data_IF_861172465131
#
_entry.id   IF_861172465131
#
_cell.length_a   1.000
_cell.length_b   1.000
_cell.length_c   1.000
_cell.angle_alpha   90.00
_cell.angle_beta   90.00
_cell.angle_gamma   90.00
#
_symmetry.space_group_name_H-M   'P 1'
#
loop_
_entity.id
_entity.type
_entity.pdbx_description
1 polymer ?
#
# COMPACT_ATOMS: atom_id res chain seq x y z
N UNK A 1 28.11 -18.30 -6.15
CA UNK A 1 27.64 -16.97 -6.28
C UNK A 1 28.25 -16.17 -6.57
N UNK A 2 27.78 -16.04 -8.03
CA UNK A 2 29.04 -14.85 -8.87
C UNK A 2 29.04 -13.49 -8.08
N UNK A 3 29.98 -12.87 -7.98
CA UNK A 3 30.31 -11.56 -6.86
C UNK A 3 29.36 -10.33 -7.50
N UNK A 4 28.84 -9.59 -6.86
CA UNK A 4 28.21 -8.17 -7.06
C UNK A 4 29.08 -7.34 -7.74
N UNK A 5 28.88 -6.71 -8.45
CA UNK A 5 29.87 -5.13 -9.21
C UNK A 5 30.24 -4.28 -7.91
N UNK A 6 31.38 -3.61 -7.86
CA UNK A 6 31.84 -3.02 -6.77
C UNK A 6 33.27 -1.91 -6.90
N UNK A 7 32.69 -0.90 -6.79
CA UNK A 7 33.80 -0.12 -6.79
C UNK A 7 34.88 0.50 -5.54
N UNK A 8 35.90 0.16 -5.69
CA UNK A 8 37.10 0.79 -4.54
C UNK A 8 37.59 1.74 -4.81
N UNK A 9 37.63 2.79 -4.67
CA UNK A 9 38.96 4.03 -4.69
C UNK A 9 40.14 4.25 -3.46
N UNK A 10 40.93 3.98 -4.14
CA UNK A 10 42.23 4.29 -2.94
C UNK A 10 42.90 5.17 -3.59
N UNK A 11 42.95 6.08 -2.05
CA UNK A 11 43.47 7.63 -3.03
C UNK A 11 45.35 7.66 -2.38
N UNK A 12 45.78 7.71 -3.06
CA UNK A 12 47.82 7.69 -2.93
C UNK A 12 48.37 9.51 -3.68
N UNK A 13 48.16 10.12 -2.40
CA UNK A 13 48.80 11.53 -3.02
C UNK A 13 48.49 12.10 -4.03
N UNK A 14 48.98 11.56 -5.26
CA UNK A 14 48.16 12.34 -6.69
C UNK A 14 47.86 11.49 -7.50
N UNK A 15 47.58 10.19 -7.06
CA UNK A 15 47.28 9.10 -7.97
C UNK A 15 45.92 8.42 -7.39
N UNK A 16 44.99 8.16 -8.15
CA UNK A 16 44.33 7.81 -7.40
C UNK A 16 44.07 5.95 -8.57
N UNK A 17 43.59 4.73 -7.37
CA UNK A 17 43.40 3.60 -7.81
C UNK A 17 42.35 3.11 -7.53
N UNK A 18 41.52 3.09 -8.84
CA UNK A 18 40.20 2.52 -9.17
C UNK A 18 39.94 1.12 -9.28
N UNK A 19 39.70 0.16 -8.09
CA UNK A 19 39.56 -1.14 -8.44
C UNK A 19 38.54 -1.73 -8.54
N UNK A 20 37.79 -2.33 -9.54
CA UNK A 20 36.74 -2.85 -10.47
C UNK A 20 36.78 -3.94 -9.92
N UNK A 21 35.78 -4.94 -9.34
CA UNK A 21 35.59 -6.30 -9.20
C UNK A 21 34.35 -6.49 -8.79
N UNK A 22 34.25 -7.85 -9.42
CA UNK A 22 33.19 -8.44 -9.69
C UNK A 22 32.36 -8.59 -10.91
N UNK A 23 30.98 -8.63 -11.35
CA UNK A 23 30.39 -9.05 -12.24
C UNK A 23 29.94 -7.42 -13.21
N UNK A 24 30.58 -7.43 -14.05
CA UNK A 24 29.95 -5.86 -15.42
C UNK A 24 28.97 -5.95 -16.05
N UNK A 25 27.92 -6.46 -15.74
CA UNK A 25 27.11 -6.84 -16.74
C UNK A 25 25.64 -5.67 -16.64
N UNK A 26 24.44 -5.47 -17.74
CA UNK A 26 23.44 -5.05 -17.30
C UNK A 26 22.55 -5.10 -16.31
N UNK A 27 22.45 -6.13 -16.06
CA UNK A 27 21.39 -6.80 -15.02
C UNK A 27 21.83 -6.64 -13.50
N UNK A 28 23.25 -6.51 -13.42
CA UNK A 28 24.06 -6.59 -12.21
C UNK A 28 24.48 -4.88 -11.52
N UNK A 29 24.38 -4.28 -12.79
CA UNK A 29 24.97 -2.68 -12.53
C UNK A 29 23.71 -1.87 -12.11
N UNK A 30 22.29 -2.20 -12.99
CA UNK A 30 21.92 -1.08 -11.80
C UNK A 30 21.46 -1.23 -10.54
N UNK A 31 22.15 -2.04 -10.10
CA UNK A 31 22.12 -1.91 -8.46
C UNK A 31 23.06 -1.10 -7.88
N UNK A 32 24.12 -0.90 -8.44
CA UNK A 32 25.25 0.20 -8.34
C UNK A 32 24.47 1.82 -8.22
N UNK A 33 23.63 2.17 -9.25
CA UNK A 33 23.42 3.40 -9.33
C UNK A 33 22.61 4.69 -7.82
N UNK A 34 22.58 4.20 -6.91
CA UNK A 34 21.70 4.30 -5.82
C UNK A 34 22.88 5.00 -4.43
N UNK A 35 24.05 4.90 -4.68
CA UNK A 35 24.76 5.30 -3.03
C UNK A 35 26.38 4.77 -3.57
N UNK A 36 26.55 4.52 -4.51
CA UNK A 36 28.24 3.90 -4.65
C UNK A 36 29.08 3.68 -5.60
N UNK A 37 28.82 4.97 -6.65
CA UNK A 37 30.05 5.59 -7.04
C UNK A 37 30.67 6.95 -6.25
N UNK A 38 31.96 6.75 -5.69
CA UNK A 38 33.04 7.51 -5.19
C UNK A 38 33.58 8.40 -5.97
N UNK A 39 33.56 8.24 -7.77
CA UNK A 39 34.32 8.72 -8.23
C UNK A 39 33.87 10.60 -8.55
N UNK A 40 34.67 11.07 -7.66
CA UNK A 40 34.30 12.63 -7.84
C UNK A 40 35.71 13.16 -8.19
N UNK A 41 36.31 14.15 -9.06
CA UNK A 41 36.93 14.59 -9.57
C UNK A 41 37.52 15.28 -8.56
N UNK A 42 38.94 14.77 -7.50
CA UNK A 42 39.26 15.53 -6.49
C UNK A 42 40.57 16.99 -7.20
N UNK A 43 40.31 17.07 -6.74
CA UNK A 43 41.64 18.58 -6.68
C UNK A 43 43.22 18.19 -7.17
N UNK A 44 43.05 17.48 -5.83
CA UNK A 44 44.85 16.97 -5.34
C UNK A 44 45.09 15.62 -6.46
N UNK A 45 44.10 14.87 -7.00
CA UNK A 45 44.50 14.05 -7.69
C UNK A 45 44.76 13.98 -9.01
N UNK A 46 45.64 13.97 -10.05
CA UNK A 46 45.80 14.14 -11.19
C UNK A 46 45.92 12.64 -12.56
N UNK A 47 46.12 11.56 -11.53
CA UNK A 47 45.98 10.61 -12.79
C UNK A 47 44.82 9.32 -11.69
N UNK A 48 43.89 8.96 -12.51
CA UNK A 48 43.30 8.10 -12.56
C UNK A 48 43.60 6.43 -12.64
N UNK A 49 44.56 5.29 -12.18
CA UNK A 49 44.16 4.17 -12.87
C UNK A 49 43.04 3.30 -12.61
N UNK A 50 42.09 2.57 -13.97
CA UNK A 50 41.30 2.31 -13.52
C UNK A 50 41.84 0.39 -13.72
N UNK A 51 41.80 -0.93 -12.59
CA UNK A 51 42.37 -1.68 -12.59
C UNK A 51 41.41 -2.98 -12.71
N UNK A 52 41.01 -3.61 -13.74
CA UNK A 52 40.37 -4.59 -14.29
C UNK A 52 40.45 -6.09 -13.95
N UNK A 53 41.82 -6.68 -12.78
CA UNK A 53 42.26 -7.46 -12.22
C UNK A 53 41.42 -8.04 -12.24
N UNK A 54 40.24 -7.71 -11.21
CA UNK A 54 39.50 -8.50 -10.81
C UNK A 54 37.75 -8.65 -10.53
N UNK A 55 37.68 -8.22 -12.27
CA UNK A 55 36.61 -8.17 -13.03
C UNK A 55 36.23 -9.66 -13.58
N UNK A 56 34.52 -10.15 -13.47
CA UNK A 56 34.70 -11.31 -13.85
C UNK A 56 34.11 -11.81 -14.88
N UNK A 57 32.85 -10.62 -14.92
CA UNK A 57 32.47 -10.96 -16.44
C UNK A 57 31.69 -9.47 -16.73
N UNK A 58 32.18 -9.06 -17.90
CA UNK A 58 31.61 -7.89 -18.73
C UNK A 58 31.16 -8.25 -19.56
N UNK A 59 29.64 -6.81 -19.85
CA UNK A 59 28.77 -6.42 -20.85
C UNK A 59 29.10 -5.10 -21.64
N UNK A 60 28.62 -4.89 -22.70
CA UNK A 60 28.57 -3.14 -23.62
C UNK A 60 27.98 -2.26 -22.18
N UNK A 61 26.53 -2.70 -21.64
CA UNK A 61 26.70 -1.33 -20.67
C UNK A 61 27.27 -1.08 -19.59
N UNK A 62 28.50 -2.10 -18.96
CA UNK A 62 29.49 -2.19 -17.89
C UNK A 62 30.51 -1.28 -18.53
N UNK A 63 31.40 -1.97 -19.60
CA UNK A 63 31.93 -1.19 -20.53
C UNK A 63 31.90 0.37 -20.42
N UNK A 64 30.65 0.81 -21.21
CA UNK A 64 29.77 2.13 -21.17
C UNK A 64 29.72 2.82 -20.30
N UNK A 65 29.15 2.05 -18.49
CA UNK A 65 29.30 2.91 -17.61
C UNK A 65 30.83 3.38 -17.53
N UNK A 66 32.00 2.30 -17.15
CA UNK A 66 33.62 2.71 -17.24
C UNK A 66 33.97 3.67 -17.91
N UNK A 67 33.66 3.50 -19.44
CA UNK A 67 34.09 4.81 -20.16
C UNK A 67 33.94 5.91 -19.50
N UNK A 68 32.40 5.94 -18.97
CA UNK A 68 31.78 7.06 -18.60
C UNK A 68 32.29 7.98 -17.68
N UNK A 69 32.80 7.10 -17.23
CA UNK A 69 33.64 8.57 -15.87
C UNK A 69 34.96 8.24 -16.07
N UNK A 70 35.66 7.46 -16.98
CA UNK A 70 37.03 7.86 -17.50
C UNK A 70 37.43 9.54 -17.89
N UNK A 71 35.79 9.19 -19.38
CA UNK A 71 35.81 10.63 -19.80
C UNK A 71 35.53 11.55 -19.05
N UNK A 72 34.52 11.40 -18.16
CA UNK A 72 34.12 12.62 -17.57
C UNK A 72 35.38 12.97 -16.46
N UNK A 73 36.57 12.50 -16.04
CA UNK A 73 37.45 12.50 -15.54
C UNK A 73 38.75 13.40 -16.69
N UNK A 74 38.63 12.75 -17.99
CA UNK A 74 39.54 13.20 -19.13
C UNK A 74 38.85 14.88 -19.10
N UNK A 75 37.41 14.99 -19.28
CA UNK A 75 37.27 15.98 -18.90
C UNK A 75 37.19 17.58 -18.54
N UNK A 76 37.57 16.86 -17.09
CA UNK A 76 38.33 17.62 -16.03
C UNK A 76 39.87 17.56 -15.71
N UNK A 77 40.32 17.03 -17.26
CA UNK A 77 42.33 17.62 -17.52
C UNK A 77 42.45 16.43 -16.16
N UNK A 78 42.43 15.31 -16.06
CA UNK A 78 43.09 14.29 -15.45
C UNK A 78 43.02 13.32 -16.22
N UNK A 79 44.29 12.36 -16.25
CA UNK A 79 44.94 11.29 -16.70
C UNK A 79 44.30 10.29 -16.85
N UNK A 80 44.10 9.30 -17.16
CA UNK A 80 43.17 8.02 -17.29
C UNK A 80 43.98 6.78 -17.57
N UNK A 81 44.22 5.83 -16.87
CA UNK A 81 45.09 4.83 -17.28
C UNK A 81 44.26 3.62 -17.45
N UNK A 82 44.55 2.42 -17.90
CA UNK A 82 43.54 1.33 -17.98
C UNK A 82 44.41 0.15 -17.36
N UNK A 83 44.64 -0.68 -16.81
CA UNK A 83 45.14 -1.84 -16.71
C UNK A 83 44.38 -3.34 -16.09
N UNK A 84 44.78 -4.17 -16.38
CA UNK A 84 44.53 -5.64 -15.70
C UNK A 84 43.14 -5.86 -16.97
N UNK A 85 43.14 -5.58 -18.06
CA UNK A 85 42.43 -6.24 -19.03
C UNK A 85 42.60 -7.12 -19.87
N UNK A 86 41.59 -7.92 -19.84
CA UNK A 86 41.63 -8.67 -20.61
C UNK A 86 41.47 -8.80 -21.81
N UNK A 87 42.36 -9.62 -23.34
CA UNK A 87 42.30 -9.44 -24.75
C UNK A 87 41.01 -8.93 -24.98
N UNK A 88 39.54 -9.78 -24.45
CA UNK A 88 38.20 -9.77 -25.07
C UNK A 88 37.51 -8.40 -24.29
N UNK A 89 38.55 -7.57 -23.02
CA UNK A 89 37.90 -6.39 -22.54
C UNK A 89 38.67 -5.39 -23.70
N UNK A 90 39.73 -5.70 -24.11
CA UNK A 90 40.40 -4.64 -24.87
C UNK A 90 39.65 -4.33 -26.30
N UNK A 91 39.11 -5.13 -26.66
CA UNK A 91 38.47 -5.29 -27.96
C UNK A 91 37.40 -4.46 -27.80
N UNK A 92 36.87 -5.16 -26.31
CA UNK A 92 34.90 -4.01 -26.45
C UNK A 92 34.99 -2.89 -25.74
N UNK A 93 36.23 -2.14 -25.15
CA UNK A 93 36.94 -1.28 -24.62
C UNK A 93 36.93 0.08 -26.17
N UNK A 94 37.98 -0.73 -26.77
CA UNK A 94 38.20 -0.24 -28.14
C UNK A 94 36.84 0.76 -29.26
N UNK A 95 35.78 -0.57 -29.42
CA UNK A 95 34.73 -0.59 -29.52
C UNK A 95 33.63 0.46 -29.27
N UNK A 96 33.66 0.46 -28.11
CA UNK A 96 32.75 1.54 -27.52
C UNK A 96 33.37 2.79 -27.30
N UNK A 97 34.20 2.84 -27.17
CA UNK A 97 35.40 4.61 -26.60
C UNK A 97 35.32 4.94 -28.35
N UNK A 98 35.44 3.99 -29.58
CA UNK A 98 34.82 4.77 -30.88
C UNK A 98 33.88 5.27 -30.80
N UNK A 99 33.09 4.36 -30.26
CA UNK A 99 31.44 4.85 -30.63
C UNK A 99 30.57 5.58 -29.50
N UNK A 100 31.31 5.98 -28.46
CA UNK A 100 31.28 6.75 -27.36
C UNK A 100 30.56 7.89 -27.86
N UNK A 101 29.24 8.40 -26.99
CA UNK A 101 28.46 9.11 -27.71
C UNK A 101 28.90 10.64 -27.38
N UNK A 102 28.87 11.31 -28.55
CA UNK A 102 29.68 12.95 -28.02
C UNK A 102 28.81 13.79 -28.08
N UNK A 103 27.22 13.50 -28.14
CA UNK A 103 26.06 14.14 -27.49
C UNK A 103 25.83 13.55 -25.93
N UNK A 104 25.99 15.30 -25.21
CA UNK A 104 25.90 15.29 -23.92
C UNK A 104 24.78 15.51 -23.98
N UNK A 105 23.18 14.35 -23.35
CA UNK A 105 22.12 14.99 -23.35
C UNK A 105 22.03 16.04 -22.37
N UNK A 106 21.67 17.11 -23.16
CA UNK A 106 21.15 18.38 -21.92
C UNK A 106 20.15 18.25 -21.44
N UNK A 107 20.19 18.12 -19.54
CA UNK A 107 19.23 18.00 -18.96
C UNK A 107 18.25 19.13 -19.11
N UNK A 108 17.23 18.86 -19.59
CA UNK A 108 16.45 20.26 -19.57
C UNK A 108 16.33 20.90 -18.46
N UNK A 109 16.76 21.86 -18.48
CA UNK A 109 16.28 22.59 -17.52
C UNK A 109 14.89 23.33 -17.12
N UNK A 110 14.27 22.74 -16.89
CA UNK A 110 12.86 22.45 -16.35
C UNK A 110 12.95 24.05 -15.79
N UNK A 111 11.86 24.79 -16.69
CA UNK A 111 11.22 25.99 -15.84
C UNK A 111 10.26 25.07 -14.71
N UNK A 112 10.50 25.71 -13.63
CA UNK A 112 10.33 25.15 -12.26
C UNK A 112 8.24 24.73 -12.51
N UNK A 113 7.56 25.59 -12.84
CA UNK A 113 6.51 25.81 -13.25
C UNK A 113 5.73 24.83 -14.28
N UNK A 114 6.42 24.48 -15.17
CA UNK A 114 6.46 23.61 -16.52
C UNK A 114 6.56 21.94 -15.76
N UNK A 115 7.67 21.66 -14.84
CA UNK A 115 8.00 20.88 -14.26
C UNK A 115 7.04 20.12 -13.05
N UNK A 116 6.23 21.36 -12.20
CA UNK A 116 5.26 20.88 -11.64
C UNK A 116 4.15 20.48 -12.37
N UNK A 117 4.02 21.24 -13.64
CA UNK A 117 2.70 20.80 -14.25
C UNK A 117 2.98 19.62 -15.23
N UNK A 118 3.94 19.14 -15.65
CA UNK A 118 4.32 18.06 -15.72
C UNK A 118 4.00 16.97 -15.30
N UNK A 119 4.31 17.13 -13.25
CA UNK A 119 4.45 16.21 -12.36
C UNK A 119 2.64 16.38 -12.36
N UNK A 120 1.70 17.21 -11.92
CA UNK A 120 0.21 17.08 -12.04
C UNK A 120 -0.27 16.30 -13.50
N UNK A 121 0.26 16.71 -14.44
CA UNK A 121 -0.44 15.87 -15.75
C UNK A 121 0.10 14.45 -15.64
N UNK A 122 1.11 13.89 -15.20
CA UNK A 122 1.74 12.37 -14.82
C UNK A 122 0.68 11.96 -13.86
N UNK A 123 0.86 12.52 -13.02
CA UNK A 123 0.05 11.99 -11.68
C UNK A 123 -1.80 12.22 -12.11
N UNK A 124 -2.11 13.00 -12.92
CA UNK A 124 -3.40 13.21 -12.95
C UNK A 124 -3.92 11.77 -14.28
N UNK A 125 -2.71 11.04 -15.45
CA UNK A 125 -2.70 10.56 -16.13
C UNK A 125 -2.84 9.33 -15.72
N UNK A 126 -1.96 9.42 -14.33
CA UNK A 126 -1.78 7.53 -13.66
C UNK A 126 -3.15 7.77 -12.88
N UNK A 127 -3.32 8.45 -12.41
CA UNK A 127 -4.99 8.50 -11.29
C UNK A 127 -6.10 8.30 -12.30
N UNK A 128 -6.23 8.25 -13.74
CA UNK A 128 -7.13 7.84 -14.63
C UNK A 128 -6.87 6.33 -15.09
N UNK A 129 -5.80 5.99 -15.24
CA UNK A 129 -5.52 5.10 -15.80
C UNK A 129 -6.30 3.75 -14.55
N UNK A 130 -5.39 4.28 -13.05
CA UNK A 130 -5.85 3.19 -11.57
C UNK A 130 -7.22 3.31 -11.80
N UNK A 131 -7.89 4.36 -12.22
CA UNK A 131 -9.68 4.20 -12.25
C UNK A 131 -9.98 3.47 -13.40
N UNK A 132 -9.76 3.53 -14.34
CA UNK A 132 -10.45 2.73 -15.47
C UNK A 132 -10.08 1.11 -14.75
N UNK A 133 -8.57 0.87 -14.79
CA UNK A 133 -8.42 -0.35 -13.63
C UNK A 133 -9.63 -0.72 -12.58
N UNK A 134 -10.04 -0.08 -11.79
CA UNK A 134 -10.96 -0.06 -10.51
C UNK A 134 -11.94 -0.53 -11.30
N UNK A 135 -12.53 0.50 -12.62
CA UNK A 135 -14.20 -0.15 -13.06
C UNK A 135 -13.86 -1.43 -13.58
N UNK A 136 -12.59 -1.28 -14.23
CA UNK A 136 -12.33 -3.20 -14.88
C UNK A 136 -12.66 -4.34 -13.96
N UNK A 137 -12.17 -4.01 -12.84
CA UNK A 137 -11.91 -4.92 -11.52
C UNK A 137 -13.26 -5.06 -10.95
N UNK A 138 -14.10 -4.11 -10.92
CA UNK A 138 -15.45 -4.54 -10.70
C UNK A 138 -16.30 -5.34 -11.17
N UNK A 139 -16.32 -4.71 -12.77
CA UNK A 139 -16.90 -5.23 -13.74
C UNK A 139 -16.76 -6.85 -13.72
N UNK A 140 -15.29 -7.10 -13.64
CA UNK A 140 -15.19 -8.46 -13.26
C UNK A 140 -15.40 -9.31 -11.99
N UNK A 141 -15.26 -8.51 -11.28
CA UNK A 141 -16.39 -8.71 -9.62
C UNK A 141 -17.74 -9.19 -9.98
N UNK A 142 -18.37 -8.31 -10.60
CA UNK A 142 -19.91 -8.60 -10.88
C UNK A 142 -20.19 -9.81 -11.20
N UNK A 143 -19.21 -10.02 -12.24
CA UNK A 143 -19.75 -11.12 -13.18
C UNK A 143 -19.53 -12.33 -12.30
N UNK A 144 -18.46 -12.25 -11.90
CA UNK A 144 -17.88 -13.48 -10.58
C UNK A 144 -19.32 -13.40 -9.97
N UNK A 145 -19.93 -12.54 -8.55
CA UNK A 145 -20.88 -12.26 -7.74
C UNK A 145 -22.26 -12.50 -8.80
N UNK A 146 -22.21 -12.10 -10.24
CA UNK A 146 -23.98 -13.29 -10.60
C UNK A 146 -23.73 -14.76 -10.78
N UNK A 147 -22.46 -14.61 -10.95
CA UNK A 147 -21.93 -16.09 -11.51
C UNK A 147 -22.47 -17.24 -9.94
N UNK A 148 -21.77 -16.89 -8.97
CA UNK A 148 -21.92 -17.56 -7.95
C UNK A 148 -23.39 -17.05 -7.29
N UNK A 149 -24.17 -16.39 -7.55
CA UNK A 149 -25.67 -16.05 -7.24
C UNK A 149 -26.60 -17.14 -7.82
N UNK A 150 -26.01 -17.22 -9.75
CA UNK A 150 -26.58 -18.23 -10.24
C UNK A 150 -26.08 -19.52 -10.10
N UNK A 151 -24.98 -20.30 -9.49
CA UNK A 151 -24.66 -21.51 -9.12
C UNK A 151 -23.95 -21.74 -7.88
N UNK A 152 -24.91 -21.33 -6.82
CA UNK A 152 -24.80 -21.13 -4.81
C UNK A 152 -23.66 -22.33 -4.78
N UNK A 153 -23.53 -23.64 -5.38
CA UNK A 153 -22.93 -24.63 -4.69
C UNK A 153 -21.12 -24.34 -5.28
N UNK A 154 -21.06 -23.53 -6.28
CA UNK A 154 -19.87 -23.26 -6.38
C UNK A 154 -19.37 -22.08 -5.46
N UNK A 155 -19.42 -21.68 -4.42
CA UNK A 155 -19.57 -20.93 -3.27
C UNK A 155 -18.68 -21.87 -2.36
N UNK A 156 -17.63 -21.31 -2.11
CA UNK A 156 -16.49 -21.90 -1.03
C UNK A 156 -16.58 -21.57 0.13
N UNK A 157 -17.81 -21.90 0.63
CA UNK A 157 -18.58 -21.98 1.94
C UNK A 157 -16.97 -22.15 3.31
N UNK A 158 -16.42 -22.77 3.53
CA UNK A 158 -15.43 -23.25 4.01
C UNK A 158 -13.83 -22.12 4.03
N UNK A 159 -14.18 -21.63 2.67
CA UNK A 159 -12.79 -20.76 2.63
C UNK A 159 -13.89 -19.21 3.17
N UNK A 160 -14.96 -19.03 2.87
CA UNK A 160 -15.99 -17.85 3.40
C UNK A 160 -15.38 -17.92 5.17
N UNK A 161 -16.40 -19.04 5.47
CA UNK A 161 -16.14 -19.00 7.15
C UNK A 161 -14.60 -18.58 7.83
N UNK A 162 -14.00 -18.97 7.17
CA UNK A 162 -12.34 -18.84 7.60
C UNK A 162 -11.92 -17.30 7.68
N UNK A 163 -12.64 -16.53 6.79
CA UNK A 163 -12.64 -14.98 6.34
C UNK A 163 -13.92 -14.14 7.76
N UNK A 164 -14.89 -14.73 7.54
CA UNK A 164 -15.70 -14.53 8.60
C UNK A 164 -14.97 -14.60 10.30
N UNK A 165 -14.15 -15.68 10.47
CA UNK A 165 -13.57 -15.89 12.00
C UNK A 165 -12.00 -15.13 12.28
N UNK A 166 -11.71 -14.97 11.25
CA UNK A 166 -10.40 -13.89 11.03
C UNK A 166 -10.75 -12.41 10.99
N UNK A 167 -11.75 -12.08 10.24
CA UNK A 167 -11.99 -10.84 9.84
C UNK A 167 -13.11 -9.67 10.80
N UNK A 168 -14.16 -10.92 11.18
CA UNK A 168 -14.69 -10.26 11.71
C UNK A 168 -14.98 -10.92 13.78
N UNK A 169 -14.73 -12.18 13.96
CA UNK A 169 -14.22 -12.51 15.12
C UNK A 169 -13.08 -11.15 15.80
N UNK A 170 -12.21 -11.76 14.85
CA UNK A 170 -10.57 -11.07 15.66
C UNK A 170 -10.69 -9.33 14.94
N UNK A 171 -12.08 -9.13 14.83
CA UNK A 171 -12.57 -7.57 14.62
C UNK A 171 -12.98 -7.02 15.96
N UNK A 172 -13.50 -7.95 16.76
CA UNK A 172 -14.44 -7.70 18.08
C UNK A 172 -14.03 -6.60 18.96
N UNK A 173 -12.59 -6.85 19.56
CA UNK A 173 -12.01 -6.51 20.34
C UNK A 173 -11.66 -4.94 20.34
N UNK A 174 -11.73 -4.07 19.26
CA UNK A 174 -11.26 -3.06 18.73
C UNK A 174 -12.16 -2.14 18.69
N UNK A 175 -12.97 -2.54 17.93
CA UNK A 175 -14.85 -2.42 17.43
C UNK A 175 -15.25 -2.09 18.58
N UNK A 176 -15.44 -3.42 19.65
CA UNK A 176 -16.00 -2.82 20.89
C UNK A 176 -15.35 -1.85 21.84
N UNK A 177 -14.63 -1.21 22.18
CA UNK A 177 -13.32 -0.33 22.60
C UNK A 177 -13.81 0.56 21.99
N UNK A 178 -13.35 1.08 20.93
CA UNK A 178 -13.62 2.18 19.80
C UNK A 178 -14.93 2.95 20.14
N UNK A 179 -15.91 1.53 20.18
CA UNK A 179 -17.51 2.18 19.82
C UNK A 179 -18.14 2.51 21.37
N UNK A 180 -17.91 2.05 22.71
CA UNK A 180 -17.28 2.12 23.75
C UNK A 180 -17.47 3.54 24.33
N UNK A 181 -15.68 3.88 23.84
CA UNK A 181 -15.02 5.30 23.48
C UNK A 181 -16.17 6.58 23.10
N UNK A 182 -16.47 6.08 21.74
CA UNK A 182 -16.92 6.80 21.25
C UNK A 182 -18.63 6.82 21.82
N UNK A 183 -19.47 6.45 22.02
CA UNK A 183 -20.75 6.64 22.92
C UNK A 183 -20.32 7.83 24.25
N UNK A 184 -19.54 6.83 25.02
CA UNK A 184 -19.10 7.89 26.20
C UNK A 184 -18.69 9.42 25.73
N UNK A 185 -17.92 9.77 24.17
CA UNK A 185 -17.41 11.13 23.85
C UNK A 185 -19.12 11.78 23.46
N UNK A 186 -19.63 11.52 22.53
CA UNK A 186 -20.93 11.47 22.31
C UNK A 186 -21.82 12.19 23.39
N UNK A 187 -21.90 11.26 24.49
CA UNK A 187 -22.86 11.32 25.24
C UNK A 187 -22.56 12.86 26.29
N UNK A 188 -21.13 12.93 26.72
CA UNK A 188 -20.45 13.80 27.49
C UNK A 188 -20.53 14.97 26.71
N UNK A 189 -20.45 15.08 25.49
CA UNK A 189 -20.53 16.61 24.56
C UNK A 189 -22.03 16.95 24.51
N UNK A 190 -22.99 16.17 24.29
CA UNK A 190 -24.63 15.57 24.19
C UNK A 190 -24.82 16.59 25.59
N UNK A 191 -24.56 15.75 26.98
CA UNK A 191 -24.89 16.36 27.95
C UNK A 191 -24.46 17.90 28.62
N UNK A 192 -23.43 18.25 28.16
CA UNK A 192 -22.81 19.54 28.17
C UNK A 192 -23.61 20.77 27.43
N UNK A 193 -24.66 19.78 26.39
CA UNK A 193 -24.64 20.70 25.59
C UNK A 193 -26.76 21.43 26.25
N UNK A 194 -27.40 19.52 26.23
CA UNK A 194 -28.70 19.68 27.29
C UNK A 194 -28.67 19.86 28.15
N UNK A 195 -27.88 20.05 29.44
CA UNK A 195 -28.08 20.92 30.17
C UNK A 195 -27.89 22.42 30.23
N UNK A 196 -27.45 22.73 29.41
CA UNK A 196 -27.90 24.59 29.44
C UNK A 196 -29.36 24.54 29.00
N UNK A 197 -29.99 23.87 28.49
CA UNK A 197 -30.98 24.08 28.00
C UNK A 197 -32.13 22.97 29.15
N UNK A 198 -31.95 22.57 29.93
CA UNK A 198 -32.96 21.94 31.34
C UNK A 198 -33.27 20.74 30.65
N UNK A 199 -32.37 20.10 29.50
CA UNK A 199 -33.55 19.11 28.23
C UNK A 199 -32.75 17.64 28.43
N UNK A 200 -32.11 17.66 29.86
CA UNK A 200 -31.35 16.16 30.14
C UNK A 200 -31.93 15.05 29.36
N UNK A 201 -33.00 14.78 29.61
CA UNK A 201 -34.15 13.53 29.32
C UNK A 201 -33.69 13.27 27.69
N UNK A 202 -33.64 14.17 27.07
CA UNK A 202 -33.08 14.17 25.41
C UNK A 202 -31.93 13.62 24.73
N UNK A 203 -31.07 13.36 26.28
CA UNK A 203 -29.86 12.69 25.98
C UNK A 203 -29.97 11.11 25.13
N UNK A 204 -30.89 10.71 26.01
CA UNK A 204 -31.70 9.49 25.49
C UNK A 204 -31.53 9.34 23.58
N UNK A 205 -32.41 9.54 23.27
CA UNK A 205 -32.73 10.01 21.49
C UNK A 205 -31.44 10.52 20.66
N UNK A 206 -30.39 11.54 21.38
CA UNK A 206 -29.32 11.70 20.59
C UNK A 206 -28.41 10.94 20.63
N UNK A 207 -28.24 10.26 21.99
CA UNK A 207 -26.95 8.84 21.37
C UNK A 207 -27.58 8.06 21.36
N UNK A 208 -28.91 7.25 21.37
CA UNK A 208 -29.08 5.99 20.56
C UNK A 208 -29.47 6.60 18.95
N UNK A 209 -29.81 7.31 18.57
CA UNK A 209 -30.12 7.51 17.16
C UNK A 209 -29.12 7.90 16.20
N UNK A 210 -28.18 8.57 17.03
CA UNK A 210 -27.32 9.31 16.17
C UNK A 210 -26.17 8.12 16.35
N UNK A 211 -25.85 7.17 16.65
CA UNK A 211 -24.91 5.91 17.51
C UNK A 211 -25.57 4.70 16.43
N UNK A 212 -26.72 4.48 16.39
CA UNK A 212 -27.17 3.45 15.98
C UNK A 212 -27.17 3.42 14.09
N UNK A 213 -27.63 4.75 13.85
CA UNK A 213 -27.72 5.03 12.72
C UNK A 213 -26.98 5.87 12.16
N UNK A 214 -26.12 5.99 12.22
CA UNK A 214 -24.80 6.78 11.59
C UNK A 214 -23.74 6.25 12.40
N UNK A 215 -23.21 6.25 13.65
CA UNK A 215 -21.88 6.75 14.22
C UNK A 215 -21.11 5.13 14.34
N UNK A 216 -21.92 4.38 15.10
CA UNK A 216 -21.64 3.10 15.10
C UNK A 216 -21.29 2.14 13.91
N UNK A 217 -22.25 1.96 12.89
CA UNK A 217 -21.76 1.75 11.45
C UNK A 217 -20.57 2.12 10.71
N UNK A 218 -20.39 3.50 10.57
CA UNK A 218 -19.16 4.04 9.98
C UNK A 218 -17.83 3.53 10.96
N UNK A 219 -17.85 3.98 12.04
CA UNK A 219 -17.14 3.44 12.65
C UNK A 219 -16.24 2.29 12.63
N UNK A 220 -17.14 1.20 12.40
CA UNK A 220 -16.58 -0.17 12.10
C UNK A 220 -16.14 -0.47 10.96
N UNK A 221 -17.04 0.37 10.11
CA UNK A 221 -16.65 0.17 8.64
C UNK A 221 -15.01 0.92 8.88
N UNK A 222 -14.88 1.58 9.09
CA UNK A 222 -13.52 2.59 9.39
C UNK A 222 -12.23 1.63 9.91
N UNK A 223 -12.47 0.95 10.85
CA UNK A 223 -11.83 0.11 11.91
C UNK A 223 -11.58 -1.31 11.14
N UNK A 224 -12.84 -1.60 10.40
CA UNK A 224 -12.69 -3.06 9.60
C UNK A 224 -11.97 -2.53 8.15
N UNK A 225 -12.01 -1.67 7.59
CA UNK A 225 -10.88 -1.28 6.91
C UNK A 225 -9.75 -1.04 6.74
N UNK A 226 -9.34 -0.33 7.66
CA UNK A 226 -8.13 -0.69 8.61
C UNK A 226 -7.19 -1.77 8.36
N UNK A 227 -7.92 -2.59 9.51
CA UNK A 227 -7.82 -4.18 9.67
C UNK A 227 -7.87 -5.02 8.50
N UNK A 228 -9.23 -5.44 8.06
CA UNK A 228 -9.29 -6.71 7.32
C UNK A 228 -8.91 -6.40 5.62
N UNK A 229 -9.24 -5.23 5.16
CA UNK A 229 -8.71 -4.34 3.88
C UNK A 229 -7.07 -4.44 3.58
N UNK A 230 -6.48 -4.05 4.85
CA UNK A 230 -4.96 -4.35 4.67
C UNK A 230 -4.54 -5.50 4.46
N UNK A 231 -5.44 -6.46 5.72
CA UNK A 231 -4.54 -8.10 5.78
C UNK A 231 -5.25 -8.59 4.56
N UNK A 232 -5.97 -7.98 3.46
CA UNK A 232 -6.07 -9.05 2.40
C UNK A 232 -5.84 -8.35 0.75
N UNK A 233 -5.18 -7.01 1.37
CA UNK A 233 -3.97 -6.64 0.20
C UNK A 233 -2.85 -7.31 0.30
N UNK A 234 -2.51 -7.13 1.46
CA UNK A 234 -1.23 -7.77 1.86
C UNK A 234 -0.97 -9.10 1.71
N UNK A 235 -2.04 -10.23 1.71
CA UNK A 235 -1.60 -11.37 1.39
C UNK A 235 -2.25 -11.71 0.17
N UNK A 236 -3.06 -11.18 -0.91
CA UNK A 236 -3.39 -11.10 -2.13
C UNK A 236 -1.70 -10.48 -3.01
N UNK A 237 -1.32 -9.43 -2.05
CA UNK A 237 -0.29 -8.77 -2.69
C UNK A 237 1.20 -9.71 -2.40
N UNK A 238 1.64 -11.06 -0.97
CA UNK A 238 2.33 -12.00 -1.26
C UNK A 238 1.86 -12.82 -2.08
N UNK A 239 1.13 -13.41 -2.94
CA UNK A 239 0.56 -14.52 -3.12
C UNK A 239 0.86 -13.60 -5.14
N UNK A 240 0.64 -12.53 -5.22
CA UNK A 240 0.95 -11.98 -6.34
C UNK A 240 3.17 -11.96 -6.68
N UNK A 241 3.45 -11.59 -5.80
CA UNK A 241 4.89 -11.56 -5.39
C UNK A 241 5.60 -13.35 -5.53
N UNK A 242 4.89 -14.09 -4.62
CA UNK A 242 5.17 -15.07 -4.74
C UNK A 242 4.58 -16.31 -6.55
N UNK A 243 4.31 -15.68 -7.53
CA UNK A 243 3.48 -16.08 -8.16
C UNK A 243 2.23 -17.59 -7.97
N UNK A 244 1.80 -17.10 -6.74
CA UNK A 244 1.23 -18.17 -5.99
C UNK A 244 -0.50 -17.84 -7.36
N UNK A 245 -0.19 -16.68 -7.61
CA UNK A 245 -2.08 -16.17 -8.17
C UNK A 245 -2.01 -16.77 -9.84
N UNK A 246 -0.84 -16.82 -10.24
CA UNK A 246 -0.32 -17.11 -11.45
C UNK A 246 -0.12 -18.31 -11.55
N UNK A 247 0.30 -18.96 -10.91
CA UNK A 247 0.16 -20.94 -10.89
C UNK A 247 -1.24 -21.05 -11.22
N UNK A 248 -2.08 -19.96 -10.18
CA UNK A 248 -3.80 -20.77 -9.83
C UNK A 248 -4.12 -20.36 -11.49
N UNK A 249 -3.97 -19.82 -12.14
CA UNK A 249 -4.41 -19.34 -12.98
C UNK A 249 -3.84 -20.42 -14.51
N UNK A 250 -2.50 -20.93 -14.21
CA UNK A 250 -2.15 -21.74 -15.10
C UNK A 250 -2.90 -23.58 -14.73
N UNK A 251 -3.31 -23.38 -13.88
CA UNK A 251 -3.69 -24.54 -13.08
C UNK A 251 -5.49 -24.49 -13.61
N UNK A 252 -6.26 -23.51 -14.20
CA UNK A 252 -7.11 -23.70 -14.91
C UNK A 252 -8.77 -23.04 -13.67
N UNK A 253 -7.78 -22.48 -12.67
CA UNK A 253 -8.47 -21.91 -11.49
C UNK A 253 -8.94 -20.40 -11.52
N UNK A 254 -9.90 -20.15 -11.58
CA UNK A 254 -10.26 -18.66 -11.48
C UNK A 254 -9.82 -17.83 -10.04
N UNK A 255 -8.97 -16.80 -9.82
CA UNK A 255 -8.74 -16.12 -8.74
C UNK A 255 -9.79 -15.25 -7.99
N UNK A 256 -10.71 -15.22 -9.19
CA UNK A 256 -11.90 -14.70 -8.57
C UNK A 256 -12.74 -15.54 -7.86
N UNK A 257 -12.81 -16.40 -7.48
CA UNK A 257 -13.84 -17.60 -6.86
C UNK A 257 -12.93 -18.06 -5.87
N UNK A 258 -11.51 -17.95 -5.40
CA UNK A 258 -10.74 -18.57 -4.71
C UNK A 258 -10.22 -17.69 -3.75
N UNK A 259 -10.01 -16.04 -4.32
CA UNK A 259 -9.55 -14.68 -3.10
C UNK A 259 -10.37 -14.15 -2.88
N UNK A 260 -11.22 -13.77 -4.09
CA UNK A 260 -11.99 -12.31 -3.96
C UNK A 260 -13.29 -12.72 -3.41
N UNK A 261 -14.01 -13.50 -3.97
CA UNK A 261 -15.28 -13.73 -3.80
C UNK A 261 -15.42 -14.19 -1.79
N UNK A 262 -14.84 -15.28 -1.83
CA UNK A 262 -14.72 -15.53 0.36
C UNK A 262 -14.36 -14.45 1.05
N UNK A 263 -13.29 -13.62 0.31
CA UNK A 263 -13.39 -12.42 1.57
C UNK A 263 -14.22 -11.04 1.06
N UNK A 264 -15.21 -11.16 0.01
CA UNK A 264 -16.23 -10.29 -0.12
C UNK A 264 -17.62 -10.69 0.76
N UNK A 265 -17.78 -11.76 0.50
CA UNK A 265 -18.67 -12.61 1.22
C UNK A 265 -19.11 -12.53 3.29
N UNK A 266 -17.41 -12.96 3.16
CA UNK A 266 -17.23 -12.67 4.69
C UNK A 266 -17.39 -11.50 5.14
N UNK A 267 -16.86 -10.32 4.70
CA UNK A 267 -17.03 -8.99 5.03
C UNK A 267 -18.49 -8.41 4.73
N UNK A 268 -19.65 -9.20 4.00
CA UNK A 268 -20.98 -8.82 3.87
C UNK A 268 -21.54 -9.01 4.74
N UNK A 269 -21.60 -10.13 5.36
CA UNK A 269 -21.94 -10.51 6.75
C UNK A 269 -21.64 -10.72 7.82
N UNK A 270 -19.86 -10.38 8.14
CA UNK A 270 -19.70 -9.74 8.89
C UNK A 270 -19.54 -8.81 9.99
N UNK A 271 -19.90 -7.55 8.67
CA UNK A 271 -19.96 -6.29 9.32
C UNK A 271 -21.35 -6.20 9.73
N UNK A 272 -22.51 -6.24 9.20
CA UNK A 272 -23.82 -6.12 9.92
C UNK A 272 -23.88 -6.68 11.35
N UNK A 273 -22.95 -7.72 11.82
CA UNK A 273 -22.99 -8.54 12.78
C UNK A 273 -22.10 -7.44 13.84
N UNK A 274 -21.09 -7.02 13.37
CA UNK A 274 -20.12 -6.48 13.77
C UNK A 274 -20.69 -4.70 14.33
N UNK A 275 -21.05 -4.38 13.69
CA UNK A 275 -22.37 -3.50 13.78
C UNK A 275 -23.61 -3.44 15.15
N UNK A 276 -24.15 -4.26 14.61
CA UNK A 276 -24.45 -4.83 15.47
C UNK A 276 -24.11 -4.89 17.20
N UNK A 277 -22.90 -5.23 17.49
CA UNK A 277 -22.24 -5.28 18.88
C UNK A 277 -21.32 -4.06 19.19
N UNK A 278 -21.09 -3.18 17.91
CA UNK A 278 -21.19 -1.61 18.00
C UNK A 278 -21.82 -1.15 19.12
N UNK A 279 -23.56 -1.02 18.24
CA UNK A 279 -24.21 -0.48 18.63
C UNK A 279 -25.26 -0.49 20.30
N UNK A 280 -24.69 -1.96 20.54
CA UNK A 280 -25.17 -2.24 21.93
C UNK A 280 -23.85 -1.33 23.23
N UNK A 281 -22.63 -2.05 22.73
CA UNK A 281 -21.70 -1.02 23.42
C UNK A 281 -21.35 0.29 23.37
N UNK A 282 -22.01 1.05 22.61
CA UNK A 282 -21.85 2.69 22.08
C UNK A 282 -23.56 3.27 22.83
N UNK A 283 -24.30 2.48 22.84
CA UNK A 283 -25.44 2.64 23.99
C UNK A 283 -24.97 2.85 25.04
N UNK A 284 -24.33 1.61 25.48
CA UNK A 284 -24.21 0.99 26.83
C UNK A 284 -22.65 2.34 26.96
N UNK A 285 -21.97 2.70 26.53
CA UNK A 285 -21.13 3.91 26.81
C UNK A 285 -21.61 5.10 27.17
N UNK A 286 -22.77 6.25 26.75
CA UNK A 286 -23.52 6.92 26.60
C UNK A 286 -24.43 6.72 27.94
N UNK A 287 -24.70 5.61 28.04
CA UNK A 287 -25.81 5.18 29.36
C UNK A 287 -24.90 5.49 30.40
N UNK A 288 -23.58 5.31 30.60
CA UNK A 288 -22.72 5.93 31.62
C UNK A 288 -22.78 6.69 32.07
N UNK A 289 -22.51 8.05 30.85
CA UNK A 289 -22.30 9.24 30.96
C UNK A 289 -23.75 10.35 31.40
N UNK A 290 -24.76 9.24 30.77
CA UNK A 290 -26.21 10.33 31.26
C UNK A 290 -26.66 10.02 32.15
N UNK A 291 -25.78 8.51 33.49
CA UNK A 291 -26.20 8.61 35.45
C UNK A 291 -25.26 8.95 35.64
N UNK A 292 -24.12 9.21 34.88
CA UNK A 292 -22.73 10.42 36.13
C UNK A 292 -22.64 11.74 36.10
N UNK A 293 -23.28 12.43 34.80
CA UNK A 293 -24.29 13.53 34.29
C UNK A 293 -25.06 15.08 34.60
N UNK A 294 -26.34 13.76 34.04
CA UNK A 294 -27.71 14.29 34.02
C UNK A 294 -28.67 13.31 35.06
N UNK A 295 -27.82 12.71 36.08
CA UNK A 295 -28.93 11.99 37.12
C UNK A 295 -29.68 11.00 36.37
N UNK A 296 -29.57 10.61 34.92
CA UNK A 296 -30.80 9.82 34.22
C UNK A 296 -30.47 8.33 34.42
N UNK A 297 -31.18 7.52 35.11
CA UNK A 297 -31.16 6.13 35.82
C UNK A 297 -31.17 5.39 34.62
N UNK A 298 -30.19 3.93 34.53
CA UNK A 298 -30.23 3.19 33.51
C UNK A 298 -31.68 2.72 33.41
N UNK A 299 -32.13 2.65 34.32
CA UNK A 299 -33.68 1.73 33.54
C UNK A 299 -34.60 3.19 32.97
N UNK A 300 -34.10 4.20 33.34
CA UNK A 300 -35.11 5.73 32.51
C UNK A 300 -34.39 5.47 31.55
N UNK A 301 -33.25 5.58 30.91
CA UNK A 301 -32.35 5.35 29.80
C UNK A 301 -33.06 4.30 28.87
N UNK A 302 -33.41 3.04 29.38
CA UNK A 302 -33.49 1.96 28.65
C UNK A 302 -35.09 2.19 28.11
N UNK A 303 -36.01 2.53 28.94
CA UNK A 303 -37.62 2.82 28.81
C UNK A 303 -37.91 3.65 28.24
N UNK A 304 -36.79 5.10 28.04
CA UNK A 304 -37.03 6.12 27.39
C UNK A 304 -36.63 5.39 25.94
N UNK A 305 -35.95 4.67 25.84
CA UNK A 305 -35.28 4.00 24.15
C UNK A 305 -36.82 3.37 23.56
N UNK A 306 -37.38 2.50 24.51
CA UNK A 306 -38.64 2.03 23.74
C UNK A 306 -39.79 2.81 23.67
N UNK A 307 -39.71 4.10 24.20
CA UNK A 307 -40.85 4.51 23.86
C UNK A 307 -40.53 5.36 22.59
N UNK A 308 -39.73 6.02 22.34
CA UNK A 308 -39.10 6.87 21.71
C UNK A 308 -38.16 6.74 20.20
N UNK A 309 -37.30 5.38 20.55
CA UNK A 309 -36.72 5.26 19.03
C UNK A 309 -37.34 4.32 18.60
N UNK A 310 -37.76 4.60 17.45
CA UNK A 310 -38.12 3.87 16.23
C UNK A 310 -37.08 2.50 16.08
N UNK A 311 -37.52 1.54 15.20
CA UNK A 311 -36.79 0.35 15.09
C UNK A 311 -36.14 1.17 14.18
N UNK A 312 -36.87 1.32 12.94
CA UNK A 312 -36.34 2.31 11.60
C UNK A 312 -34.97 2.90 11.27
N UNK A 313 -34.19 3.01 12.73
CA UNK A 313 -32.74 4.10 12.80
C UNK A 313 -32.25 2.50 13.07
N UNK A 314 -32.03 1.75 13.83
CA UNK A 314 -31.29 0.32 13.88
C UNK A 314 -31.65 -0.31 12.13
N UNK A 315 -32.68 -0.86 11.54
CA UNK A 315 -32.94 -1.04 10.34
C UNK A 315 -32.19 -0.18 9.46
N UNK A 316 -31.70 1.49 9.28
CA UNK A 316 -31.09 2.15 8.45
C UNK A 316 -29.57 1.84 8.49
N UNK A 317 -29.30 1.43 9.86
CA UNK A 317 -27.57 1.34 9.88
C UNK A 317 -27.19 0.01 9.55
N UNK A 318 -27.96 -1.08 10.09
CA UNK A 318 -27.71 -2.55 9.43
C UNK A 318 -27.93 -2.53 7.63
N UNK A 319 -28.58 -1.28 7.41
CA UNK A 319 -28.58 -1.37 5.58
C UNK A 319 -27.47 -0.98 5.40
N UNK A 320 -27.18 -0.40 5.66
CA UNK A 320 -25.50 0.45 5.33
C UNK A 320 -24.17 -0.28 5.67
N UNK A 321 -24.49 -1.50 6.68
CA UNK A 321 -23.39 -2.73 7.05
C UNK A 321 -23.21 -3.11 5.76
N UNK A 322 -23.68 -4.26 5.04
CA UNK A 322 -23.29 -5.17 4.13
C UNK A 322 -23.03 -4.41 2.92
N UNK A 323 -23.59 -2.90 2.82
CA UNK A 323 -23.15 -2.27 1.23
C UNK A 323 -21.26 -1.48 1.78
N UNK A 324 -20.73 -1.54 2.82
CA UNK A 324 -19.26 -0.88 3.50
C UNK A 324 -18.67 -2.10 3.32
N UNK A 325 -19.32 -2.94 4.07
CA UNK A 325 -18.60 -4.77 4.19
C UNK A 325 -18.08 -5.10 2.28
N UNK A 326 -18.90 -4.88 1.12
CA UNK A 326 -18.80 -4.92 0.19
C UNK A 326 -17.52 -4.13 -0.83
N UNK A 327 -17.83 -2.67 -0.27
CA UNK A 327 -16.73 -1.46 -0.60
C UNK A 327 -15.69 -2.05 -0.09
N UNK A 328 -15.23 -2.16 1.21
CA UNK A 328 -14.06 -3.05 1.49
C UNK A 328 -13.73 -3.85 1.30
N UNK A 329 -14.13 -4.77 1.03
CA UNK A 329 -13.32 -6.11 0.55
C UNK A 329 -12.91 -5.60 -0.92
N UNK A 330 -13.52 -4.99 -1.52
CA UNK A 330 -13.99 -4.77 -3.48
C UNK A 330 -11.85 -3.88 -3.46
N UNK A 331 -12.76 -3.13 -2.39
CA UNK A 331 -10.74 -2.00 -2.55
C UNK A 331 -9.96 -2.99 -1.87
N UNK A 332 -9.96 -3.69 -1.08
CA UNK A 332 -8.36 -4.19 -0.22
C UNK A 332 -8.31 -5.41 -1.28
N UNK A 333 -9.00 -6.29 -2.02
CA UNK A 333 -8.87 -7.08 -3.01
C UNK A 333 -7.92 -6.27 -4.39
N UNK A 334 -8.88 -5.58 -4.82
CA UNK A 334 -8.27 -4.53 -6.33
C UNK A 334 -6.80 -3.54 -5.97
N UNK A 335 -6.43 -3.41 -4.75
CA UNK A 335 -4.96 -3.01 -3.75
C UNK A 335 -4.38 -3.90 -3.78
N UNK A 336 -4.44 -5.16 -3.12
CA UNK A 336 -3.93 -5.72 -3.24
C UNK A 336 -3.70 -7.00 -4.89
N UNK A 337 -4.23 -7.04 -5.95
CA UNK A 337 -3.77 -7.11 -7.00
C UNK A 337 -3.03 -6.13 -8.09
N UNK A 338 -2.70 -5.02 -7.36
CA UNK A 338 -2.11 -3.85 -8.09
C UNK A 338 -0.57 -3.92 -7.78
N UNK A 339 -0.28 -4.64 -6.45
CA UNK A 339 1.02 -4.63 -5.91
C UNK A 339 2.42 -5.11 -6.70
N UNK A 340 3.21 -4.37 -7.12
CA UNK A 340 4.22 -4.38 -7.73
C UNK A 340 5.17 -5.48 -7.36
N UNK A 341 5.78 -6.20 -8.37
CA UNK A 341 7.28 -6.84 -8.05
C UNK A 341 8.02 -6.63 -6.24
N UNK A 342 8.02 -5.75 -5.85
CA UNK A 342 8.59 -5.12 -4.96
C UNK A 342 8.17 -5.13 -3.45
N UNK A 343 8.70 -5.99 -2.71
CA UNK A 343 8.78 -6.20 -1.05
C UNK A 343 8.34 -4.85 -0.22
N UNK A 344 8.64 -3.84 -0.73
CA UNK A 344 8.38 -2.31 -0.55
C UNK A 344 6.87 -1.73 -1.48
N UNK A 345 6.38 -2.43 -1.88
CA UNK A 345 4.96 -2.09 -2.37
C UNK A 345 4.22 -2.84 -1.71
N UNK A 346 4.48 -3.79 -0.61
CA UNK A 346 3.27 -5.12 -0.02
C UNK A 346 3.33 -3.58 1.54
#
# INVERSE_FOLDING_TARGET
MKQKPSLRLDIQEQTALVLLQGSWVKERIAALCKTDIPIAPSQTTHSYTFDFSAVTDFDTHGIMLILHFAKTLEKHGKSVVFQGESPSMQQLLHICDTHYPLEEIEDKKGIFILDSLENVGRQSVEGYRTLASFFSFTGELTHACVAAVLKPLSIRWKATLYHIEQSGAGAIPIILLTSFLIGIVIAYQGATQLEKFGANIFIVEMVTISSVRELAPLLTAIVVAGRSASSYSAQIGVMKITDEVDAMRSMGFSPWDFLVLPRLFALVVSLPLLVFFADIVSVFGGMVIASTKLDVSFVEFIDRIKQTVALKHLVIGFIKAPIFGAIIATIGCFRGFQIDSSTESV
#
